data_IF_794423057481
#
_entry.id   IF_794423057481
#
_cell.length_a   1.000
_cell.length_b   1.000
_cell.length_c   1.000
_cell.angle_alpha   90.00
_cell.angle_beta   90.00
_cell.angle_gamma   90.00
#
_symmetry.space_group_name_H-M   'P 1'
#
loop_
_entity.id
_entity.type
_entity.pdbx_description
1 polymer ?
#
# COMPACT_ATOMS: atom_id res chain seq x y z
N UNK A 1 -14.99 -16.89 -13.57
CA UNK A 1 -13.79 -16.48 -13.88
C UNK A 1 -13.14 -14.61 -13.81
N UNK A 2 -13.63 -14.03 -14.72
CA UNK A 2 -13.47 -12.34 -14.74
C UNK A 2 -13.65 -11.31 -13.24
N UNK A 3 -14.59 -11.95 -12.82
CA UNK A 3 -15.21 -11.20 -11.60
C UNK A 3 -14.45 -11.33 -10.58
N UNK A 4 -14.26 -12.75 -10.24
CA UNK A 4 -13.19 -12.74 -9.04
C UNK A 4 -11.74 -12.25 -9.11
N UNK A 5 -10.98 -12.77 -10.20
CA UNK A 5 -10.07 -11.53 -10.59
C UNK A 5 -10.18 -10.31 -10.53
N UNK A 6 -11.09 -9.66 -10.95
CA UNK A 6 -11.21 -8.65 -10.74
C UNK A 6 -11.87 -7.92 -9.22
N UNK A 7 -12.13 -8.82 -8.14
CA UNK A 7 -11.96 -8.71 -6.66
C UNK A 7 -11.40 -8.40 -6.11
N UNK A 8 -10.27 -9.45 -6.17
CA UNK A 8 -8.60 -9.95 -6.01
C UNK A 8 -8.20 -8.50 -6.07
N UNK A 9 -8.41 -8.09 -7.66
CA UNK A 9 -7.25 -6.47 -7.89
C UNK A 9 -7.70 -5.61 -7.34
N UNK A 10 -9.37 -5.54 -6.91
CA UNK A 10 -9.75 -4.31 -6.16
C UNK A 10 -8.88 -4.64 -4.80
N UNK A 11 -9.35 -5.51 -3.61
CA UNK A 11 -8.55 -5.66 -2.91
C UNK A 11 -6.78 -5.64 -2.38
N UNK A 12 -6.16 -6.03 -3.79
CA UNK A 12 -4.55 -5.31 -3.85
C UNK A 12 -4.58 -3.98 -3.97
N UNK A 13 -5.41 -3.55 -4.61
CA UNK A 13 -4.83 -1.85 -4.56
C UNK A 13 -5.70 -1.36 -3.28
N UNK A 14 -6.56 -2.06 -2.47
CA UNK A 14 -7.13 -1.16 -1.74
C UNK A 14 -5.97 -1.47 -0.55
N UNK A 15 -5.28 -2.36 -0.25
CA UNK A 15 -4.28 -2.86 0.59
C UNK A 15 -3.03 -1.98 0.52
N UNK A 16 -2.75 -1.92 -0.96
CA UNK A 16 -1.42 -0.44 -1.41
C UNK A 16 -2.18 0.59 -1.25
N UNK A 17 -3.39 0.97 -1.32
CA UNK A 17 -3.77 2.24 -0.95
C UNK A 17 -3.29 2.60 0.63
N UNK A 18 -3.93 1.76 1.19
CA UNK A 18 -3.69 1.65 3.10
C UNK A 18 -2.15 1.92 3.26
N UNK A 19 -1.18 0.77 2.95
CA UNK A 19 0.12 1.03 3.32
C UNK A 19 0.58 2.57 2.07
N UNK A 20 0.35 3.35 1.78
CA UNK A 20 0.64 4.58 1.01
C UNK A 20 0.29 5.83 1.80
N UNK A 21 -1.11 5.69 2.62
CA UNK A 21 -1.52 6.50 3.51
C UNK A 21 -0.95 7.32 4.29
N UNK A 22 -0.01 6.40 4.58
CA UNK A 22 0.51 7.13 5.90
C UNK A 22 1.91 7.69 5.09
N UNK A 23 2.52 7.45 4.15
CA UNK A 23 3.93 7.77 3.65
C UNK A 23 2.61 9.17 2.96
N UNK A 24 1.85 9.28 2.37
CA UNK A 24 1.14 10.37 1.83
C UNK A 24 1.01 11.33 2.59
N UNK A 25 0.01 11.16 4.09
CA UNK A 25 -0.14 12.19 4.72
C UNK A 25 0.61 12.92 5.24
N UNK A 26 2.22 12.04 5.77
CA UNK A 26 3.33 12.79 6.38
C UNK A 26 3.99 13.14 5.26
N UNK A 27 3.68 13.22 4.15
CA UNK A 27 4.90 14.06 2.83
C UNK A 27 3.81 15.51 2.74
N UNK A 28 2.27 14.98 2.62
CA UNK A 28 1.64 15.64 2.03
C UNK A 28 1.13 17.34 2.20
N UNK A 29 1.70 17.68 3.45
CA UNK A 29 1.47 19.10 4.50
C UNK A 29 2.92 19.84 3.91
N UNK A 30 3.90 18.85 3.61
CA UNK A 30 5.24 19.60 4.08
C UNK A 30 6.44 19.53 2.65
N UNK A 31 6.30 18.06 2.11
CA UNK A 31 7.36 18.07 0.91
C UNK A 31 6.55 18.61 -0.29
N UNK A 32 7.61 18.43 -1.33
CA UNK A 32 7.15 19.07 -2.78
C UNK A 32 6.58 17.72 -3.22
N UNK A 33 5.40 18.10 -4.16
CA UNK A 33 4.92 16.69 -5.36
C UNK A 33 6.10 16.29 -5.79
N UNK A 34 7.17 16.53 -6.19
CA UNK A 34 8.01 15.52 -6.45
C UNK A 34 8.53 15.00 -5.25
N UNK A 35 9.20 15.27 -4.42
CA UNK A 35 9.25 14.38 -3.08
C UNK A 35 8.18 13.83 -2.86
N UNK A 36 7.13 13.75 -2.72
CA UNK A 36 6.08 12.89 -2.02
C UNK A 36 6.22 11.49 -3.35
N UNK A 37 5.86 11.76 -4.80
CA UNK A 37 6.06 10.87 -5.86
C UNK A 37 7.41 9.46 -5.74
N UNK A 38 8.42 10.79 -5.56
CA UNK A 38 9.69 10.17 -4.91
C UNK A 38 9.77 9.85 -3.60
N UNK A 39 8.80 9.68 -2.69
CA UNK A 39 8.56 8.91 -1.20
C UNK A 39 7.84 7.76 -1.77
N UNK A 40 6.55 7.74 -2.54
CA UNK A 40 5.52 7.04 -3.07
C UNK A 40 6.19 5.99 -4.09
N UNK A 41 7.66 6.20 -4.77
CA UNK A 41 7.89 5.30 -5.48
C UNK A 41 8.96 4.42 -4.72
N UNK A 42 9.77 4.86 -4.02
CA UNK A 42 10.59 4.00 -3.02
C UNK A 42 9.62 3.45 -2.47
N UNK A 43 8.07 4.25 -1.65
CA UNK A 43 7.49 2.89 -0.66
C UNK A 43 7.09 2.05 -1.53
N UNK A 44 6.44 2.08 -2.75
CA UNK A 44 5.97 1.28 -3.62
C UNK A 44 5.69 -0.35 -3.77
N UNK A 45 7.23 -0.84 -3.49
CA UNK A 45 8.10 -1.86 -3.75
C UNK A 45 7.59 -2.76 -2.18
N UNK A 46 7.31 -1.92 -1.30
CA UNK A 46 7.22 -2.25 0.16
C UNK A 46 6.03 -2.54 0.39
N UNK A 47 4.93 -1.23 -0.12
CA UNK A 47 3.53 -1.05 -0.12
C UNK A 47 3.10 -2.79 -0.96
N UNK A 48 3.84 -3.02 -2.05
CA UNK A 48 3.15 -4.27 -3.18
C UNK A 48 3.27 -5.47 -1.88
N UNK A 49 4.31 -5.32 -1.06
CA UNK A 49 4.33 -6.91 -0.03
C UNK A 49 3.21 -6.57 1.20
N UNK A 50 2.68 -6.04 0.91
CA UNK A 50 1.25 -5.40 1.87
C UNK A 50 0.72 -6.46 2.32
N UNK A 51 0.44 -7.42 1.39
CA UNK A 51 -0.29 -9.01 1.80
C UNK A 51 0.47 -10.16 2.71
N UNK A 52 1.66 -9.99 2.24
CA UNK A 52 2.84 -10.94 3.60
C UNK A 52 2.89 -10.09 4.50
N UNK A 53 2.75 -9.00 4.98
CA UNK A 53 2.45 -8.06 6.34
C UNK A 53 1.21 -8.60 6.96
N UNK A 54 0.40 -7.94 6.10
CA UNK A 54 -1.11 -8.87 6.65
C UNK A 54 -0.95 -10.16 7.06
N UNK A 55 -0.86 -10.55 6.54
CA UNK A 55 -1.04 -12.20 7.01
C UNK A 55 0.29 -12.99 8.00
N UNK A 56 1.31 -12.03 8.01
CA UNK A 56 2.07 -12.46 9.24
C UNK A 56 1.79 -11.52 10.52
N UNK A 57 0.89 -10.50 10.11
CA UNK A 57 0.21 -9.30 11.37
C UNK A 57 -0.79 -10.62 12.25
N UNK A 58 -1.76 -11.02 10.89
CA UNK A 58 -2.73 -11.86 11.61
C UNK A 58 -2.23 -13.22 12.29
N UNK A 59 -1.17 -13.85 11.63
CA UNK A 59 -0.30 -15.15 12.18
C UNK A 59 0.53 -14.77 13.66
N UNK A 60 1.19 -13.88 14.13
CA UNK A 60 2.08 -13.22 15.03
C UNK A 60 0.48 -12.98 15.86
N UNK A 61 -0.61 -12.78 16.38
CA UNK A 61 -1.17 -12.34 17.02
C UNK A 61 -2.25 -13.22 17.34
N UNK A 62 -2.05 -14.98 16.73
CA UNK A 62 -2.74 -15.96 17.28
C UNK A 62 -1.79 -16.81 18.62
#
# INVERSE_FOLDING_TARGET
MRFLIAMIVIIYFVGVGVALSPTIQGKWSGASASDLVTSVAQELPNAMAWPVRAYRSTTERG
#
